data_IF_853056155292
#
_entry.id   IF_853056155292
#
_cell.length_a   1.000
_cell.length_b   1.000
_cell.length_c   1.000
_cell.angle_alpha   90.00
_cell.angle_beta   90.00
_cell.angle_gamma   90.00
#
_symmetry.space_group_name_H-M   'P 1'
#
loop_
_entity.id
_entity.type
_entity.pdbx_description
1 polymer ?
#
# COMPACT_ATOMS: atom_id res chain seq x y z
N UNK A 1 4.00 -11.46 9.18
CA UNK A 1 4.82 -10.76 9.53
C UNK A 1 6.06 -10.62 10.88
N UNK A 2 6.66 -9.89 10.39
CA UNK A 2 8.07 -9.99 11.29
C UNK A 2 8.00 -10.01 12.61
N UNK A 3 8.66 -10.79 13.20
CA UNK A 3 8.45 -11.35 14.92
C UNK A 3 8.79 -9.79 15.51
N UNK A 4 8.73 -8.96 15.48
CA UNK A 4 9.43 -7.33 15.98
C UNK A 4 7.89 -6.90 15.99
N UNK A 5 7.17 -7.14 14.83
CA UNK A 5 5.96 -6.32 14.87
C UNK A 5 4.79 -6.73 15.81
N UNK A 6 4.24 -6.45 17.06
CA UNK A 6 3.29 -6.63 17.67
C UNK A 6 1.71 -6.06 17.11
N UNK A 7 1.72 -5.73 15.93
CA UNK A 7 0.59 -4.90 15.56
C UNK A 7 0.83 -3.67 14.31
N UNK A 8 -0.08 -3.82 13.38
CA UNK A 8 -0.40 -3.09 12.16
C UNK A 8 -2.37 -2.85 12.25
N UNK A 9 -2.14 -1.45 12.23
CA UNK A 9 -3.85 -0.80 12.57
C UNK A 9 -4.21 0.26 11.45
N UNK A 10 -4.91 -0.18 10.61
CA UNK A 10 -5.38 1.34 9.64
C UNK A 10 -6.56 1.31 9.56
N UNK A 11 -6.93 3.26 10.40
CA UNK A 11 -8.34 3.66 10.14
C UNK A 11 -7.99 4.69 8.98
N UNK A 12 -9.79 4.69 8.19
CA UNK A 12 -9.67 4.64 7.37
C UNK A 12 -11.20 6.02 7.59
N UNK A 13 -11.54 7.52 7.52
CA UNK A 13 -12.36 7.89 7.66
C UNK A 13 -12.71 8.80 6.24
N UNK A 14 -13.64 8.94 6.11
CA UNK A 14 -14.32 8.83 4.90
C UNK A 14 -15.75 10.16 4.86
N UNK A 15 -15.37 11.45 4.88
CA UNK A 15 -16.26 12.52 5.08
C UNK A 15 -16.58 13.08 3.59
N UNK A 16 -18.23 12.79 2.93
CA UNK A 16 -18.90 13.38 2.07
C UNK A 16 -18.36 14.99 1.97
N UNK A 17 -18.10 15.64 1.05
CA UNK A 17 -17.49 17.18 0.44
C UNK A 17 -18.61 17.85 -0.62
N UNK A 18 -19.68 17.13 -0.98
CA UNK A 18 -20.48 16.98 -1.56
C UNK A 18 -21.19 15.77 -2.75
N UNK A 19 -22.31 16.38 -3.76
CA UNK A 19 -22.85 15.24 -4.29
C UNK A 19 -22.01 14.08 -5.02
N UNK A 20 -20.54 14.90 -5.58
CA UNK A 20 -19.69 13.94 -6.18
C UNK A 20 -18.38 14.17 -5.87
N UNK A 21 -18.17 14.27 -4.35
CA UNK A 21 -17.01 14.40 -3.74
C UNK A 21 -16.87 13.98 -2.34
N UNK A 22 -15.46 13.46 -2.51
CA UNK A 22 -15.38 12.67 -0.87
C UNK A 22 -13.88 13.43 -0.18
N UNK A 23 -13.85 13.42 0.85
CA UNK A 23 -12.49 13.36 1.64
C UNK A 23 -11.76 12.29 2.22
N UNK A 24 -10.61 12.03 1.79
CA UNK A 24 -11.01 10.32 2.89
C UNK A 24 -9.24 10.71 3.58
N UNK A 25 -9.46 10.57 4.78
CA UNK A 25 -8.34 10.24 5.97
C UNK A 25 -7.59 8.80 5.88
N UNK A 26 -6.25 8.66 5.60
CA UNK A 26 -6.00 6.86 6.33
C UNK A 26 -4.98 7.47 7.32
N UNK A 27 -5.01 6.72 8.61
CA UNK A 27 -4.14 6.78 9.53
C UNK A 27 -3.92 5.31 9.55
N UNK A 28 -1.85 5.11 9.58
CA UNK A 28 -1.32 3.66 9.55
C UNK A 28 -0.61 3.80 10.96
N UNK A 29 -0.81 2.69 12.30
CA UNK A 29 -0.51 2.72 13.21
C UNK A 29 0.37 1.38 13.20
N UNK A 30 1.47 1.04 13.47
CA UNK A 30 2.71 0.42 13.19
C UNK A 30 3.26 -0.23 14.96
N UNK A 31 2.52 -1.05 15.29
CA UNK A 31 3.19 -1.44 16.70
C UNK A 31 4.14 -2.29 17.01
N UNK A 32 5.64 -1.77 17.26
CA UNK A 32 6.75 -2.31 17.05
C UNK A 32 7.62 -2.41 18.61
N UNK A 33 7.87 -3.97 18.63
CA UNK A 33 8.40 -4.37 20.29
C UNK A 33 9.87 -3.26 20.44
N UNK A 34 10.13 -2.95 21.32
CA UNK A 34 11.25 -2.56 21.62
C UNK A 34 12.08 -3.49 22.06
N UNK A 35 14.04 -3.40 21.74
CA UNK A 35 14.33 -2.10 20.82
C UNK A 35 13.70 -1.64 19.32
N UNK A 36 13.29 -2.57 18.71
CA UNK A 36 13.55 -2.56 17.25
C UNK A 36 12.68 -1.09 16.94
N UNK A 37 11.96 -0.36 17.88
CA UNK A 37 11.38 0.14 17.45
C UNK A 37 12.01 2.00 17.50
N UNK A 38 13.07 1.98 18.35
CA UNK A 38 13.88 2.65 17.63
C UNK A 38 14.89 2.29 16.49
N UNK A 39 15.44 1.48 16.76
CA UNK A 39 16.15 1.04 15.53
C UNK A 39 16.02 1.31 14.06
N UNK A 40 14.47 0.31 14.12
CA UNK A 40 13.79 0.03 12.71
C UNK A 40 12.61 1.13 12.29
N UNK A 41 11.99 1.63 13.24
CA UNK A 41 10.94 2.38 13.09
C UNK A 41 11.00 3.46 12.54
N UNK A 42 12.07 4.68 12.15
CA UNK A 42 12.53 5.40 11.70
C UNK A 42 11.99 5.01 10.19
N UNK A 43 13.28 3.76 9.72
CA UNK A 43 13.16 3.16 8.13
C UNK A 43 11.85 3.01 7.97
N UNK A 44 11.04 2.69 9.00
CA UNK A 44 9.77 1.83 8.44
C UNK A 44 8.59 3.02 8.39
N UNK A 45 9.02 4.08 8.77
CA UNK A 45 8.12 5.17 8.72
C UNK A 45 8.20 5.90 7.42
N UNK A 46 9.45 6.05 6.98
CA UNK A 46 9.97 6.43 5.27
C UNK A 46 8.96 5.29 4.57
N UNK A 47 9.27 4.28 4.64
CA UNK A 47 9.40 2.99 3.63
C UNK A 47 7.39 3.06 3.84
N UNK A 48 6.61 2.72 4.90
CA UNK A 48 5.37 2.71 4.92
C UNK A 48 4.50 3.76 4.18
N UNK A 49 5.26 5.04 4.54
CA UNK A 49 4.88 6.60 3.80
C UNK A 49 4.70 6.79 2.74
N UNK A 50 5.98 6.48 1.54
CA UNK A 50 6.04 6.36 0.57
C UNK A 50 5.05 5.09 -0.01
N UNK A 51 5.01 3.96 0.37
CA UNK A 51 3.77 3.08 0.04
C UNK A 51 2.33 3.63 -0.03
N UNK A 52 1.88 3.68 1.38
CA UNK A 52 0.76 4.36 1.58
C UNK A 52 0.29 5.72 0.43
N UNK A 53 1.23 7.11 0.47
CA UNK A 53 0.81 8.04 -0.53
C UNK A 53 0.52 7.56 -1.71
N UNK A 54 1.61 6.01 -2.45
CA UNK A 54 0.72 5.91 -3.64
C UNK A 54 -0.27 5.59 -3.49
N UNK A 55 -0.61 4.50 -2.85
CA UNK A 55 -1.86 3.71 -2.37
C UNK A 55 -2.80 4.62 -2.52
N UNK A 56 -2.91 5.71 -1.89
CA UNK A 56 -4.23 6.71 -1.73
C UNK A 56 -4.36 7.33 -3.35
N UNK A 57 -2.91 7.18 -4.22
CA UNK A 57 -2.86 8.48 -5.68
C UNK A 57 -3.61 7.47 -6.63
N UNK A 58 -3.20 6.09 -6.20
CA UNK A 58 -4.05 4.88 -7.18
C UNK A 58 -5.26 4.87 -6.91
N UNK A 59 -5.56 4.60 -5.59
CA UNK A 59 -7.38 4.28 -4.94
C UNK A 59 -8.33 6.23 -5.65
N UNK A 60 -7.39 7.17 -5.78
CA UNK A 60 -7.63 8.20 -6.56
C UNK A 60 -8.04 8.04 -7.33
N UNK A 61 -7.33 7.76 -8.26
CA UNK A 61 -7.51 7.92 -10.03
C UNK A 61 -8.42 6.74 -9.49
N UNK A 62 -8.60 5.68 -9.96
CA UNK A 62 -9.88 4.65 -9.96
C UNK A 62 -11.03 5.28 -9.19
N UNK A 63 -11.06 5.33 -8.14
CA UNK A 63 -12.54 6.41 -8.12
C UNK A 63 -12.99 7.27 -8.85
N UNK A 64 -11.68 7.90 -9.44
CA UNK A 64 -12.37 9.20 -10.45
C UNK A 64 -12.55 8.62 -11.87
N UNK A 65 -12.01 7.41 -12.13
CA UNK A 65 -12.04 7.40 -13.78
C UNK A 65 -11.73 5.88 -14.04
N UNK A 66 -12.61 5.22 -12.85
CA UNK A 66 -12.74 3.39 -13.05
C UNK A 66 -11.59 3.02 -13.76
N UNK A 67 -10.30 3.39 -13.87
CA UNK A 67 -9.31 2.84 -13.93
C UNK A 67 -8.16 2.49 -13.15
N UNK A 68 -7.28 1.37 -13.16
CA UNK A 68 -6.42 1.47 -12.39
C UNK A 68 -5.25 1.86 -12.63
N UNK A 69 -4.33 2.49 -11.66
CA UNK A 69 -2.99 3.70 -11.94
C UNK A 69 -2.61 2.58 -13.32
N UNK A 70 -1.85 3.26 -14.75
CA UNK A 70 -0.81 2.49 -15.18
C UNK A 70 0.52 1.74 -15.25
N UNK A 71 1.16 2.51 -13.36
CA UNK A 71 2.04 1.50 -12.72
C UNK A 71 1.58 0.09 -12.67
N UNK A 72 0.47 0.19 -12.16
CA UNK A 72 -0.48 -1.15 -11.37
C UNK A 72 -0.41 -2.12 -12.46
N UNK A 73 -1.03 -1.79 -13.45
CA UNK A 73 -1.00 -2.39 -14.78
C UNK A 73 0.47 -2.86 -15.40
N UNK A 74 1.47 -2.03 -15.40
CA UNK A 74 2.78 -2.91 -15.99
C UNK A 74 2.80 -3.87 -15.22
N UNK A 75 3.07 -3.51 -13.17
CA UNK A 75 3.66 -4.69 -12.28
C UNK A 75 2.79 -6.03 -12.60
N UNK A 76 1.06 -5.96 -12.94
CA UNK A 76 1.06 -7.03 -13.21
C UNK A 76 0.96 -7.79 -14.37
N UNK A 77 1.60 -7.35 -15.11
CA UNK A 77 2.00 -7.77 -16.49
C UNK A 77 3.27 -8.81 -16.47
N UNK A 78 4.01 -7.41 -15.43
CA UNK A 78 5.36 -8.30 -15.47
C UNK A 78 5.62 -9.09 -13.97
N UNK A 79 4.38 -9.77 -13.54
CA UNK A 79 3.96 -10.68 -12.21
C UNK A 79 3.78 -11.92 -13.26
N UNK A 80 2.70 -11.95 -14.07
CA UNK A 80 2.26 -12.82 -15.16
C UNK A 80 3.13 -13.38 -16.00
N UNK A 81 4.56 -12.19 -16.28
CA UNK A 81 5.44 -12.70 -17.39
C UNK A 81 6.43 -13.49 -16.58
N UNK A 82 6.39 -13.20 -15.36
CA UNK A 82 7.44 -14.04 -13.94
C UNK A 82 6.68 -15.51 -14.17
N UNK A 83 5.84 -15.16 -13.70
CA UNK A 83 5.19 -16.63 -13.17
C UNK A 83 5.13 -17.52 -14.41
N UNK A 84 4.98 -17.10 -15.65
CA UNK A 84 4.57 -17.83 -17.27
C UNK A 84 6.23 -18.78 -17.60
N UNK A 85 7.35 -17.43 -16.90
CA UNK A 85 8.68 -18.14 -17.16
C UNK A 85 9.18 -19.38 -15.60
N UNK A 86 8.65 -19.00 -14.85
CA UNK A 86 8.58 -19.80 -13.66
C UNK A 86 8.03 -21.10 -13.95
N UNK A 87 7.17 -21.37 -14.67
CA UNK A 87 6.31 -22.61 -15.05
C UNK A 87 6.91 -22.99 -16.44
N UNK A 88 7.65 -22.72 -17.44
CA UNK A 88 8.28 -23.13 -18.38
C UNK A 88 9.74 -23.80 -17.62
N UNK A 89 10.29 -22.93 -16.69
CA UNK A 89 11.35 -23.46 -16.63
C UNK A 89 11.75 -24.29 -15.22
N UNK A 90 10.15 -25.49 -15.20
CA UNK A 90 10.70 -26.50 -13.97
C UNK A 90 9.83 -27.33 -14.83
N UNK A 91 9.98 -27.76 -16.31
CA UNK A 91 9.32 -28.73 -17.20
C UNK A 91 10.42 -29.34 -18.06
#
# INVERSE_FOLDING_TARGET
MPGFMKGLTNHWRVTPKGPNASVVEMGLEAKIAFPFNILVGPLMRLQYGSVVRHAIVEMKQYAETGQPHSREVKADVSKKAKAVRATLAGA
#
